data_IF_038600661696
#
_entry.id   IF_038600661696
#
_cell.length_a   1.000
_cell.length_b   1.000
_cell.length_c   1.000
_cell.angle_alpha   90.00
_cell.angle_beta   90.00
_cell.angle_gamma   90.00
#
_symmetry.space_group_name_H-M   'P 1'
#
loop_
_entity.id
_entity.type
_entity.pdbx_description
1 polymer ?
#
# COMPACT_ATOMS: atom_id res chain seq x y z
N UNK A 1 3.09 -2.92 -19.36
CA UNK A 1 3.53 -2.00 -18.18
C UNK A 1 4.16 -2.73 -17.10
N UNK A 2 5.00 -2.18 -16.45
CA UNK A 2 5.73 -2.91 -15.40
C UNK A 2 5.18 -2.79 -13.87
N UNK A 3 5.05 -3.23 -13.11
CA UNK A 3 4.37 -3.23 -11.54
C UNK A 3 5.34 -2.25 -10.90
N UNK A 4 6.38 -1.92 -11.53
CA UNK A 4 7.71 -1.48 -10.43
C UNK A 4 7.61 -0.13 -10.42
N UNK A 5 7.26 -0.02 -9.13
CA UNK A 5 7.06 1.08 -8.34
C UNK A 5 8.34 1.72 -8.20
N UNK A 6 8.52 3.26 -9.07
CA UNK A 6 10.01 3.93 -8.44
C UNK A 6 10.46 4.49 -6.99
N UNK A 7 11.91 4.11 -6.89
CA UNK A 7 12.38 4.63 -5.48
C UNK A 7 11.72 5.72 -4.74
N UNK A 8 11.51 6.64 -5.42
CA UNK A 8 11.45 8.08 -4.92
C UNK A 8 9.88 8.12 -4.33
N UNK A 9 8.74 7.46 -5.14
CA UNK A 9 8.03 6.76 -4.47
C UNK A 9 7.51 5.97 -3.39
N UNK A 10 8.67 4.87 -3.12
CA UNK A 10 8.79 3.95 -1.93
C UNK A 10 9.35 5.12 -1.10
N UNK A 11 10.28 5.92 -1.26
CA UNK A 11 10.72 7.01 -0.02
C UNK A 11 9.42 7.80 0.22
N UNK A 12 8.78 8.29 -0.28
CA UNK A 12 7.97 9.17 0.02
C UNK A 12 6.54 8.50 1.14
N UNK A 13 6.46 6.95 0.49
CA UNK A 13 5.04 6.49 1.20
C UNK A 13 6.54 5.99 2.78
N UNK A 14 7.57 5.19 3.13
CA UNK A 14 7.51 4.45 4.03
C UNK A 14 8.27 5.98 5.06
N UNK A 15 8.65 7.47 4.27
CA UNK A 15 8.72 8.45 5.47
C UNK A 15 7.29 8.66 5.91
N UNK A 16 6.18 8.86 4.84
CA UNK A 16 4.82 9.18 5.36
C UNK A 16 3.75 8.22 6.88
N UNK A 17 4.44 6.61 6.02
CA UNK A 17 3.91 5.83 6.81
C UNK A 17 4.62 5.26 8.13
N UNK A 18 5.27 6.09 8.58
CA UNK A 18 6.57 5.52 9.88
C UNK A 18 6.63 4.53 9.88
N UNK A 19 6.89 4.01 8.73
CA UNK A 19 6.87 1.97 8.91
C UNK A 19 5.80 1.52 9.63
N UNK A 20 4.62 2.01 10.08
CA UNK A 20 3.54 1.45 10.47
C UNK A 20 2.69 1.31 9.37
N UNK A 21 1.87 -0.23 9.47
CA UNK A 21 1.36 -0.22 8.45
C UNK A 21 -0.23 0.16 8.73
N UNK A 22 -0.47 0.82 6.76
CA UNK A 22 -2.34 1.23 6.82
C UNK A 22 -3.26 0.49 6.78
N UNK A 23 -2.80 -0.61 7.18
CA UNK A 23 -4.29 -1.22 7.88
C UNK A 23 -4.73 -1.97 8.50
N UNK A 24 -3.09 -2.15 9.47
CA UNK A 24 -3.57 -3.05 11.25
C UNK A 24 -3.57 -1.85 11.93
N UNK A 25 -2.48 -0.79 11.65
CA UNK A 25 -1.65 0.10 12.58
C UNK A 25 -1.05 0.01 13.43
N UNK A 26 -0.41 -1.58 13.04
CA UNK A 26 0.84 -2.06 13.75
C UNK A 26 2.42 -2.06 13.22
N UNK A 27 3.06 -1.84 13.65
CA UNK A 27 4.77 -1.69 13.44
C UNK A 27 5.10 -2.65 12.07
N UNK A 28 5.86 -2.27 11.07
CA UNK A 28 6.21 -3.38 10.17
C UNK A 28 7.35 -3.84 10.10
N UNK A 29 7.85 -5.25 10.68
CA UNK A 29 9.48 -5.48 10.26
C UNK A 29 10.54 -5.18 9.40
N UNK A 30 11.36 -4.88 8.71
CA UNK A 30 11.63 -4.66 7.91
C UNK A 30 11.31 -5.65 6.62
N UNK A 31 11.69 -7.15 7.12
CA UNK A 31 11.51 -8.45 6.51
C UNK A 31 9.96 -8.53 6.07
N UNK A 32 9.17 -7.15 6.43
CA UNK A 32 7.77 -8.08 5.94
C UNK A 32 6.87 -6.74 5.28
N UNK A 33 8.07 -5.63 4.78
CA UNK A 33 7.24 -4.82 4.22
C UNK A 33 7.00 -4.73 3.06
N UNK A 34 5.77 -4.47 2.05
CA UNK A 34 4.94 -4.44 0.93
C UNK A 34 4.39 -2.81 0.71
N UNK A 35 4.48 -2.66 -0.47
CA UNK A 35 3.99 -1.42 -0.73
C UNK A 35 2.49 -2.01 -1.71
N UNK A 36 1.25 -1.34 -1.14
CA UNK A 36 0.13 -1.95 -1.53
C UNK A 36 -0.83 -1.22 -2.50
N UNK A 37 -1.49 -1.24 -3.31
CA UNK A 37 -1.98 -0.40 -3.72
C UNK A 37 -3.82 0.28 -3.34
N UNK A 38 -4.04 1.12 -2.47
CA UNK A 38 -5.36 1.61 -2.66
C UNK A 38 -6.56 1.23 -3.59
N UNK A 39 -6.14 1.68 -4.69
CA UNK A 39 -7.21 1.37 -5.64
C UNK A 39 -6.52 0.69 -6.37
N UNK A 40 -6.69 -0.83 -6.46
CA UNK A 40 -5.35 -1.90 -7.13
C UNK A 40 -5.23 -1.51 -8.45
N UNK A 41 -4.29 -1.71 -8.78
CA UNK A 41 -3.39 -1.45 -10.39
C UNK A 41 -4.37 -2.58 -10.86
N UNK A 42 -5.44 -3.42 -11.27
CA UNK A 42 -6.16 -4.25 -12.15
C UNK A 42 -7.36 -3.21 -12.38
N UNK A 43 -7.25 -2.69 -11.59
CA UNK A 43 -8.86 -1.43 -11.41
C UNK A 43 -8.14 -0.22 -12.22
N UNK A 44 -7.07 0.17 -12.65
CA UNK A 44 -6.15 1.47 -13.00
C UNK A 44 -6.20 1.67 -12.01
N UNK A 45 -5.93 1.79 -10.70
CA UNK A 45 -5.12 2.26 -9.64
C UNK A 45 -3.95 2.97 -9.97
N UNK A 46 -3.61 4.42 -9.86
CA UNK A 46 -2.28 5.11 -10.04
C UNK A 46 -1.48 4.49 -9.36
N UNK A 47 0.46 4.06 -9.47
CA UNK A 47 1.18 4.45 -8.67
C UNK A 47 1.75 5.45 -8.35
N UNK A 48 1.20 6.09 -7.46
CA UNK A 48 1.35 7.48 -6.41
C UNK A 48 1.86 7.23 -5.33
N UNK A 49 2.12 8.18 -4.49
CA UNK A 49 2.66 7.93 -2.91
C UNK A 49 0.90 8.19 -2.32
N UNK A 50 -0.16 9.10 -3.08
CA UNK A 50 -1.06 8.87 -2.47
C UNK A 50 -2.01 7.49 -2.78
N UNK A 51 -1.69 7.03 -3.71
CA UNK A 51 -2.44 5.22 -3.99
C UNK A 51 -2.03 4.31 -3.08
N UNK A 52 -0.30 4.67 -3.10
CA UNK A 52 0.18 3.33 -2.37
C UNK A 52 0.43 3.60 -0.63
N UNK A 53 0.23 2.41 -0.22
CA UNK A 53 0.57 2.37 0.97
C UNK A 53 1.83 1.00 2.06
N UNK A 54 2.41 1.29 3.07
CA UNK A 54 3.34 0.97 3.45
C UNK A 54 2.71 -0.74 4.32
N UNK A 55 2.28 -1.76 4.21
CA UNK A 55 1.62 -2.71 5.05
C UNK A 55 2.32 -4.01 5.20
N UNK A 56 2.08 -4.91 5.95
CA UNK A 56 2.72 -6.48 6.49
C UNK A 56 2.40 -7.21 5.11
N UNK A 57 3.53 -7.50 4.60
CA UNK A 57 3.08 -9.09 3.77
C UNK A 57 1.57 -9.95 3.87
N UNK A 58 1.64 -9.88 4.82
CA UNK A 58 0.53 -10.63 5.75
C UNK A 58 -1.35 -9.82 5.34
N UNK A 59 -0.68 -8.71 5.87
CA UNK A 59 -2.35 -7.69 5.70
C UNK A 59 -2.24 -7.54 4.05
N UNK A 60 -1.65 -7.79 3.21
CA UNK A 60 -1.74 -7.36 1.53
C UNK A 60 -2.14 -8.98 1.56
N UNK A 61 -1.69 -9.87 1.87
CA UNK A 61 -2.36 -11.01 1.34
C UNK A 61 -3.47 -11.28 1.51
N UNK A 62 -4.28 -11.20 2.73
CA UNK A 62 -5.19 -11.31 3.47
C UNK A 62 -6.38 -10.11 2.49
N UNK A 63 -6.29 -8.81 2.20
CA UNK A 63 -7.19 -7.90 1.38
C UNK A 63 -7.29 -8.26 -0.09
N UNK A 64 -5.96 -8.68 -0.34
CA UNK A 64 -5.73 -9.45 -1.64
C UNK A 64 -6.43 -7.65 -3.32
N UNK A 65 -6.95 -8.22 -3.69
CA UNK A 65 -7.51 -7.48 -5.00
C UNK A 65 -8.82 -6.21 -4.38
N UNK A 66 -9.44 -6.42 -3.45
CA UNK A 66 -10.71 -5.80 -2.64
C UNK A 66 -10.00 -4.53 -2.95
N UNK A 67 -11.14 -3.10 -3.70
CA UNK A 67 -10.90 -2.43 -2.85
C UNK A 67 -11.03 -1.36 -1.64
N UNK A 68 -10.16 -0.64 -1.59
CA UNK A 68 -10.28 -0.60 0.28
C UNK A 68 -11.65 0.55 0.15
N UNK A 69 -12.18 -0.07 1.36
CA UNK A 69 -13.53 0.75 1.88
C UNK A 69 -13.23 2.11 2.21
N UNK A 70 -12.48 3.04 2.34
CA UNK A 70 -11.87 3.76 1.97
C UNK A 70 -12.93 4.68 0.87
N UNK A 71 -13.44 4.10 -0.05
CA UNK A 71 -14.28 4.53 -1.15
C UNK A 71 -15.75 4.28 -0.83
N UNK A 72 -15.72 4.17 0.41
CA UNK A 72 -17.18 3.11 0.84
C UNK A 72 -18.06 4.10 1.98
N UNK A 73 -18.02 5.42 1.56
CA UNK A 73 -19.02 6.43 1.73
C UNK A 73 -19.68 6.82 0.82
N UNK A 74 -20.58 6.04 1.20
CA UNK A 74 -22.18 6.54 0.87
C UNK A 74 -23.18 5.96 1.60
#
# INVERSE_FOLDING_TARGET
>A
MSRAIPHEVMLKVVRRDGQICQICHQPVPDNQVEFDHIIPWSRGGPTTPENLRLVHSECNRRKRDALDELLAED
#
